data_IF_089810380948
#
_entry.id   IF_089810380948
#
_cell.length_a   1.000
_cell.length_b   1.000
_cell.length_c   1.000
_cell.angle_alpha   90.00
_cell.angle_beta   90.00
_cell.angle_gamma   90.00
#
_symmetry.space_group_name_H-M   'P 1'
#
loop_
_entity.id
_entity.type
_entity.pdbx_description
1 polymer ?
#
# COMPACT_ATOMS: atom_id res chain seq x y z
N UNK A 1 -70.60 -4.43 9.59
CA UNK A 1 -69.78 -5.67 10.02
C UNK A 1 -68.62 -5.63 9.08
N UNK A 2 -67.19 -5.23 9.96
CA UNK A 2 -65.92 -5.56 9.86
C UNK A 2 -64.80 -4.82 8.90
N UNK A 3 -64.40 -3.53 9.07
CA UNK A 3 -63.55 -2.96 8.67
C UNK A 3 -62.25 -3.93 8.21
N UNK A 4 -61.56 -4.24 7.54
CA UNK A 4 -59.84 -4.16 7.23
C UNK A 4 -59.07 -3.38 7.23
N UNK A 5 -57.97 -2.89 8.06
CA UNK A 5 -56.98 -1.52 7.76
C UNK A 5 -55.82 -3.03 7.90
N UNK A 6 -54.79 -2.39 7.27
CA UNK A 6 -53.47 -3.36 6.67
C UNK A 6 -52.66 -2.42 7.42
N UNK A 7 -52.11 -2.92 8.60
CA UNK A 7 -50.94 -2.07 9.24
C UNK A 7 -49.61 -2.24 8.58
N UNK A 8 -49.08 -1.13 8.15
CA UNK A 8 -47.72 -1.63 7.85
C UNK A 8 -46.61 -1.61 9.35
N UNK A 9 -45.76 -2.74 9.36
CA UNK A 9 -44.48 -3.33 10.45
C UNK A 9 -43.67 -1.97 9.99
N UNK A 10 -43.06 -1.47 11.24
CA UNK A 10 -42.33 -0.89 12.03
C UNK A 10 -41.29 -1.71 11.81
N UNK A 11 -39.91 -0.89 11.60
CA UNK A 11 -38.74 -1.58 11.35
C UNK A 11 -37.67 -1.93 12.94
N UNK A 12 -37.69 -3.36 13.38
CA UNK A 12 -37.12 -3.52 14.67
C UNK A 12 -35.53 -3.13 14.56
N UNK A 13 -35.23 -2.20 15.88
CA UNK A 13 -33.87 -1.69 16.37
C UNK A 13 -33.70 -2.54 16.92
N UNK A 14 -32.82 -3.93 16.87
CA UNK A 14 -32.33 -4.78 17.67
C UNK A 14 -30.67 -4.20 18.30
N UNK A 15 -31.05 -3.99 20.08
CA UNK A 15 -30.31 -3.22 20.51
C UNK A 15 -29.16 -4.72 21.19
N UNK A 16 -27.66 -4.13 20.93
CA UNK A 16 -26.95 -5.47 20.85
C UNK A 16 -26.59 -5.13 22.96
N UNK A 17 -26.43 -6.03 23.24
CA UNK A 17 -26.15 -6.47 25.05
C UNK A 17 -24.47 -6.76 25.04
N UNK A 18 -23.80 -6.18 25.59
CA UNK A 18 -22.27 -6.82 26.36
C UNK A 18 -21.04 -7.12 25.75
N UNK A 19 -20.03 -6.20 26.31
CA UNK A 19 -18.71 -6.34 26.24
C UNK A 19 -19.02 -6.77 27.71
N UNK A 20 -17.60 -7.63 28.09
CA UNK A 20 -17.13 -7.68 29.69
C UNK A 20 -16.46 -6.88 29.73
N UNK A 21 -16.55 -6.47 31.52
CA UNK A 21 -15.11 -5.68 32.07
C UNK A 21 -14.26 -6.60 32.72
N UNK A 22 -13.06 -6.74 31.54
CA UNK A 22 -11.72 -7.13 32.52
C UNK A 22 -10.63 -5.74 33.73
N UNK A 23 -11.15 -5.87 34.97
CA UNK A 23 -9.89 -5.19 35.63
C UNK A 23 -8.51 -5.76 35.67
N UNK A 24 -7.71 -4.73 35.27
CA UNK A 24 -6.31 -5.16 35.34
C UNK A 24 -5.64 -4.51 36.55
N UNK A 25 -5.15 -4.90 37.50
CA UNK A 25 -4.74 -3.99 38.56
C UNK A 25 -3.26 -3.71 37.83
N UNK A 26 -2.87 -2.23 38.15
CA UNK A 26 -1.59 -1.84 38.09
C UNK A 26 -0.86 -1.35 39.33
N UNK A 27 -0.54 -1.77 39.95
CA UNK A 27 0.14 -0.59 41.44
C UNK A 27 1.04 0.19 40.77
N UNK A 28 0.37 1.44 41.21
CA UNK A 28 1.40 3.54 40.87
C UNK A 28 2.82 2.72 41.68
N UNK A 29 3.92 3.38 41.12
CA UNK A 29 5.17 3.51 41.97
C UNK A 29 4.85 5.17 42.36
N UNK A 30 5.76 5.68 43.75
CA UNK A 30 5.44 6.65 44.83
C UNK A 30 5.95 7.85 43.96
N UNK A 31 5.03 9.16 44.52
CA UNK A 31 5.38 10.33 44.10
C UNK A 31 6.61 11.48 44.79
N UNK A 32 7.15 12.18 44.07
CA UNK A 32 8.25 12.50 44.32
C UNK A 32 7.64 14.45 43.77
N UNK A 33 7.77 14.99 44.93
CA UNK A 33 6.99 16.81 44.48
C UNK A 33 8.40 17.36 43.76
N UNK A 34 7.79 17.63 42.85
CA UNK A 34 8.31 18.78 41.97
C UNK A 34 7.68 19.96 41.84
N UNK A 35 7.77 21.02 41.79
CA UNK A 35 7.30 22.43 42.10
C UNK A 35 6.26 22.89 40.83
N UNK A 36 5.32 23.52 40.79
CA UNK A 36 5.00 24.30 39.18
C UNK A 36 5.85 25.59 38.72
N UNK A 37 5.77 24.87 37.22
CA UNK A 37 6.34 25.97 37.09
C UNK A 37 5.78 27.57 36.88
N UNK A 38 6.61 28.40 36.70
CA UNK A 38 5.87 30.14 36.69
C UNK A 38 5.92 30.63 35.43
N UNK A 39 4.52 31.40 35.59
CA UNK A 39 4.20 31.85 33.81
C UNK A 39 5.43 32.81 33.46
N UNK A 40 5.88 32.69 32.30
CA UNK A 40 7.01 33.91 31.62
C UNK A 40 6.09 34.78 30.71
N UNK A 41 5.95 35.71 31.47
CA UNK A 41 5.39 37.41 30.13
C UNK A 41 6.66 37.16 29.42
N UNK A 42 5.90 37.07 28.01
CA UNK A 42 6.48 37.24 26.89
C UNK A 42 6.64 39.34 26.69
N UNK A 43 7.80 39.68 27.17
CA UNK A 43 7.83 41.52 26.76
C UNK A 43 8.49 41.12 25.25
N UNK A 44 7.70 41.73 24.58
CA UNK A 44 7.75 42.12 23.12
C UNK A 44 9.37 43.23 22.91
N UNK A 45 10.41 43.10 22.83
CA UNK A 45 11.10 43.83 22.50
C UNK A 45 11.16 44.06 21.25
N UNK A 46 11.05 45.72 20.55
CA UNK A 46 11.31 45.93 19.31
C UNK A 46 12.48 46.69 19.31
N UNK A 47 13.64 46.02 18.90
CA UNK A 47 14.81 45.71 18.13
C UNK A 47 15.04 46.84 16.84
N UNK A 48 15.58 48.04 16.88
CA UNK A 48 15.74 48.72 15.34
C UNK A 48 17.03 48.02 14.51
N UNK A 49 16.71 48.20 13.73
CA UNK A 49 17.66 47.24 12.08
C UNK A 49 18.36 47.77 12.25
N UNK A 50 20.10 46.36 12.16
CA UNK A 50 20.85 46.70 11.59
C UNK A 50 21.08 45.97 10.62
N UNK A 51 21.77 46.84 9.37
CA UNK A 51 22.14 46.49 8.11
C UNK A 51 23.26 45.66 7.82
N UNK A 52 22.51 44.16 7.75
CA UNK A 52 23.28 43.34 7.08
C UNK A 52 22.89 42.79 5.76
N UNK A 53 23.54 42.51 4.36
CA UNK A 53 22.84 41.68 3.50
C UNK A 53 22.59 40.75 3.76
N UNK A 54 22.03 39.75 3.68
CA UNK A 54 21.47 38.65 3.74
C UNK A 54 20.12 38.07 3.20
N UNK A 55 19.71 37.67 2.09
CA UNK A 55 18.71 37.14 1.24
C UNK A 55 18.25 35.81 1.90
N UNK A 56 17.78 35.84 3.05
CA UNK A 56 16.88 34.88 3.54
C UNK A 56 15.20 34.93 2.84
N UNK A 57 15.43 34.53 1.42
CA UNK A 57 14.15 34.34 1.34
C UNK A 57 13.50 33.49 1.78
N UNK A 58 11.62 33.98 2.66
CA UNK A 58 11.22 33.02 3.19
C UNK A 58 10.86 32.41 2.69
N UNK A 59 11.12 31.06 2.48
CA UNK A 59 10.39 29.68 1.85
C UNK A 59 8.84 30.12 2.17
N UNK A 60 8.18 30.69 0.83
CA UNK A 60 6.84 30.67 1.33
C UNK A 60 6.41 29.09 0.82
N UNK A 61 5.49 28.32 1.72
CA UNK A 61 5.18 26.75 0.83
C UNK A 61 4.94 26.94 -0.35
N UNK A 62 5.91 25.53 -0.83
CA UNK A 62 5.62 25.26 -2.02
C UNK A 62 4.62 24.08 -2.22
N UNK A 63 3.71 24.22 -3.08
CA UNK A 63 2.49 22.99 -3.35
C UNK A 63 3.67 21.98 -3.92
N UNK A 64 3.43 20.99 -3.52
CA UNK A 64 4.27 19.68 -3.90
C UNK A 64 4.39 18.80 -5.52
N UNK A 65 5.45 19.06 -6.33
CA UNK A 65 6.18 19.09 -7.68
C UNK A 65 6.29 17.62 -7.39
N UNK A 66 6.21 16.48 -8.25
CA UNK A 66 6.45 15.48 -8.88
C UNK A 66 7.05 15.98 -9.62
N UNK A 67 8.37 14.86 -9.36
CA UNK A 67 9.70 14.42 -10.29
C UNK A 67 9.41 14.16 -12.00
N UNK A 68 10.05 14.86 -12.56
CA UNK A 68 9.34 15.24 -14.09
C UNK A 68 9.57 13.64 -15.03
N UNK A 69 8.61 13.33 -15.38
CA UNK A 69 8.73 11.97 -16.25
C UNK A 69 8.68 12.18 -17.86
N UNK A 70 9.66 12.19 -18.38
CA UNK A 70 9.91 12.29 -20.07
C UNK A 70 8.49 12.32 -20.84
N UNK A 71 8.46 13.56 -21.26
CA UNK A 71 6.82 13.48 -22.17
C UNK A 71 7.01 12.77 -23.53
N UNK A 72 6.50 12.16 -23.97
CA UNK A 72 6.41 11.47 -25.18
C UNK A 72 6.33 12.46 -26.07
N UNK A 73 7.55 11.78 -27.17
CA UNK A 73 7.97 13.36 -28.63
C UNK A 73 6.60 14.05 -29.04
N UNK A 74 5.19 13.30 -29.33
CA UNK A 74 4.39 13.40 -29.65
C UNK A 74 3.18 15.00 -28.83
N UNK A 75 4.01 14.68 -28.02
CA UNK A 75 2.67 15.63 -26.84
C UNK A 75 3.94 16.63 -26.29
N UNK A 76 5.27 16.85 -26.53
CA UNK A 76 6.23 17.59 -26.49
C UNK A 76 5.58 19.11 -26.83
N UNK A 77 5.08 19.15 -28.11
CA UNK A 77 5.13 20.59 -28.85
C UNK A 77 3.33 21.05 -28.61
N UNK A 78 2.73 20.19 -27.53
CA UNK A 78 1.03 20.90 -27.70
C UNK A 78 1.51 21.52 -26.38
N UNK A 79 0.40 22.71 -27.06
CA UNK A 79 0.09 23.97 -26.27
C UNK A 79 -1.10 23.40 -24.99
N UNK A 80 -0.87 23.90 -23.87
CA UNK A 80 -1.96 24.10 -22.67
C UNK A 80 -3.48 23.38 -23.21
N UNK A 81 -4.49 24.11 -24.01
CA UNK A 81 -5.51 23.36 -24.33
C UNK A 81 -5.69 22.53 -25.34
N UNK A 82 -4.15 21.92 -25.73
CA UNK A 82 -4.39 20.59 -26.53
C UNK A 82 -3.98 19.37 -25.49
N UNK A 83 -3.39 19.65 -24.44
CA UNK A 83 -2.99 18.96 -23.41
C UNK A 83 -4.32 18.64 -22.38
N UNK A 84 -4.80 19.39 -22.14
CA UNK A 84 -6.19 19.69 -21.63
C UNK A 84 -7.19 18.79 -22.24
N UNK A 85 -7.32 19.11 -23.52
CA UNK A 85 -8.33 18.39 -24.46
C UNK A 85 -7.87 16.65 -24.13
N UNK A 86 -6.79 16.38 -24.60
CA UNK A 86 -5.83 14.95 -25.17
C UNK A 86 -6.51 14.49 -23.38
N UNK A 87 -6.26 14.68 -22.27
CA UNK A 87 -6.53 14.27 -20.80
C UNK A 87 -8.26 13.96 -20.63
N UNK A 88 -8.95 15.07 -21.30
CA UNK A 88 -10.57 15.51 -21.00
C UNK A 88 -11.40 14.20 -21.84
N UNK A 89 -10.58 13.78 -22.90
CA UNK A 89 -11.13 12.53 -23.81
C UNK A 89 -10.11 11.29 -23.69
N UNK A 90 -9.22 10.92 -22.98
CA UNK A 90 -8.24 10.12 -22.95
C UNK A 90 -7.63 9.59 -24.17
N UNK A 91 -7.42 10.22 -24.65
CA UNK A 91 -6.85 10.24 -26.08
C UNK A 91 -5.22 9.66 -26.20
N UNK A 92 -5.46 8.39 -26.37
CA UNK A 92 -3.98 7.17 -26.01
C UNK A 92 -3.78 6.67 -25.38
N UNK A 93 -2.53 5.56 -24.95
CA UNK A 93 -2.66 4.70 -24.01
C UNK A 93 -2.53 5.42 -22.81
N UNK A 94 -2.78 4.74 -21.52
CA UNK A 94 -2.69 5.24 -20.08
C UNK A 94 -1.57 5.65 -19.57
N UNK A 95 -0.62 4.93 -20.09
CA UNK A 95 1.15 5.92 -19.51
C UNK A 95 1.94 7.31 -20.69
N UNK A 96 0.72 7.11 -21.85
CA UNK A 96 1.05 8.12 -22.83
C UNK A 96 0.77 9.65 -22.48
N UNK A 97 -1.00 9.60 -21.98
CA UNK A 97 -1.53 10.42 -21.28
C UNK A 97 -0.98 11.05 -20.26
N UNK A 98 -0.84 9.95 -19.10
CA UNK A 98 -0.71 10.57 -17.76
C UNK A 98 1.09 11.05 -17.48
N UNK A 99 1.93 11.83 -18.21
CA UNK A 99 3.12 12.33 -18.01
C UNK A 99 2.49 13.86 -18.09
N UNK A 100 1.50 13.56 -19.31
CA UNK A 100 0.70 15.29 -19.42
C UNK A 100 0.13 16.23 -17.39
N UNK A 101 0.15 15.22 -17.12
CA UNK A 101 -0.41 15.98 -15.40
C UNK A 101 0.14 16.02 -14.85
N UNK A 102 1.73 15.59 -14.93
CA UNK A 102 2.98 16.30 -14.24
C UNK A 102 3.34 17.29 -14.92
N UNK A 103 3.13 17.31 -16.12
CA UNK A 103 3.34 18.37 -16.88
C UNK A 103 2.91 19.70 -16.66
N UNK A 104 1.32 19.46 -16.86
CA UNK A 104 0.54 21.02 -16.64
C UNK A 104 0.82 21.27 -14.83
N UNK A 105 1.01 20.42 -13.57
CA UNK A 105 0.99 20.98 -12.49
C UNK A 105 2.53 21.35 -13.02
N UNK A 106 3.69 21.28 -13.40
CA UNK A 106 4.18 22.20 -13.81
C UNK A 106 4.20 23.33 -14.15
N UNK A 107 3.24 23.69 -14.84
CA UNK A 107 2.69 25.00 -15.42
C UNK A 107 1.90 25.81 -14.61
N UNK A 108 1.73 25.33 -13.47
CA UNK A 108 0.98 26.20 -12.55
C UNK A 108 -0.31 25.47 -12.20
N UNK A 109 -0.86 24.41 -12.64
CA UNK A 109 -1.85 23.91 -12.42
C UNK A 109 -2.30 23.00 -11.11
N UNK A 110 -2.98 22.65 -10.30
CA UNK A 110 -3.12 22.38 -9.20
C UNK A 110 -3.76 21.15 -9.67
N UNK A 111 -4.71 19.70 -9.21
CA UNK A 111 -4.78 18.36 -9.23
C UNK A 111 -6.32 19.00 -9.31
N UNK A 112 -7.03 19.74 -8.26
CA UNK A 112 -8.61 20.06 -8.09
C UNK A 112 -8.98 20.95 -9.63
N UNK A 113 -7.73 21.72 -9.95
CA UNK A 113 -8.16 22.11 -11.33
C UNK A 113 -8.45 21.22 -12.50
N UNK A 114 -7.21 20.32 -12.53
CA UNK A 114 -7.13 19.49 -13.36
C UNK A 114 -8.57 18.60 -13.61
N UNK A 115 -9.00 18.09 -12.62
CA UNK A 115 -10.09 17.48 -12.32
C UNK A 115 -11.17 18.31 -12.77
N UNK A 116 -11.52 19.27 -12.12
CA UNK A 116 -12.59 20.26 -12.92
C UNK A 116 -12.77 20.54 -14.66
N UNK A 117 -11.41 20.36 -15.39
CA UNK A 117 -11.38 20.97 -16.55
C UNK A 117 -11.48 19.44 -17.75
N UNK A 118 -10.78 17.97 -16.60
CA UNK A 118 -10.72 17.13 -17.25
C UNK A 118 -11.56 15.91 -16.94
N UNK A 119 -12.31 16.17 -15.97
CA UNK A 119 -12.77 15.20 -15.11
C UNK A 119 -12.36 13.58 -14.39
N UNK A 120 -10.49 13.67 -14.57
CA UNK A 120 -10.26 12.95 -14.09
C UNK A 120 -9.57 12.90 -12.54
N UNK A 121 -10.52 12.35 -11.43
CA UNK A 121 -10.10 12.63 -10.35
C UNK A 121 -8.67 12.66 -10.07
N UNK A 122 -8.65 13.43 -8.71
CA UNK A 122 -7.22 13.77 -7.89
C UNK A 122 -6.64 12.38 -7.86
N UNK A 123 -7.13 11.49 -7.25
CA UNK A 123 -6.82 10.24 -6.61
C UNK A 123 -6.38 9.34 -7.80
N UNK A 124 -7.17 9.29 -9.00
CA UNK A 124 -7.18 8.76 -10.51
C UNK A 124 -5.95 9.15 -11.03
N UNK A 125 -5.70 10.75 -11.11
CA UNK A 125 -4.22 11.27 -11.59
C UNK A 125 -3.26 11.11 -10.66
N UNK A 126 -3.14 10.97 -9.45
CA UNK A 126 -1.66 10.37 -8.76
C UNK A 126 -1.49 9.00 -9.23
N UNK A 127 -2.75 8.23 -9.18
CA UNK A 127 -2.68 6.45 -9.66
C UNK A 127 -2.02 6.62 -11.26
N UNK A 128 -2.26 7.37 -12.17
CA UNK A 128 -1.97 7.26 -13.36
C UNK A 128 -0.37 7.81 -13.22
N UNK A 129 0.29 8.72 -12.55
CA UNK A 129 1.27 9.32 -12.77
C UNK A 129 2.22 8.48 -12.17
N UNK A 130 2.04 7.59 -11.00
CA UNK A 130 2.63 6.39 -10.32
C UNK A 130 2.84 5.53 -11.12
N UNK A 131 1.84 5.12 -11.52
CA UNK A 131 1.76 3.55 -12.42
C UNK A 131 2.68 3.66 -13.48
N UNK A 132 2.49 4.80 -14.26
CA UNK A 132 3.55 5.29 -15.74
C UNK A 132 4.55 5.06 -15.45
N UNK A 133 5.09 5.81 -14.28
CA UNK A 133 6.64 5.54 -13.71
C UNK A 133 7.65 3.80 -13.45
N UNK A 134 6.11 3.20 -12.74
CA UNK A 134 6.24 2.02 -12.75
C UNK A 134 6.60 1.16 -13.86
N UNK A 135 5.86 1.44 -14.55
CA UNK A 135 5.70 1.14 -16.60
C UNK A 135 7.03 1.26 -16.71
N UNK A 136 7.72 2.43 -16.84
CA UNK A 136 8.78 2.65 -17.04
C UNK A 136 9.96 1.74 -16.96
N UNK A 137 9.87 1.42 -15.10
CA UNK A 137 10.74 0.64 -14.44
C UNK A 137 10.62 -0.61 -15.13
N UNK A 138 9.31 -1.51 -15.60
CA UNK A 138 9.15 -2.59 -16.54
C UNK A 138 9.88 -2.75 -17.65
N UNK A 139 9.51 -1.47 -18.61
CA UNK A 139 10.82 -1.15 -19.91
C UNK A 139 11.86 -1.54 -19.43
N UNK A 140 12.24 -1.40 -19.00
CA UNK A 140 13.86 -1.14 -17.92
C UNK A 140 14.52 -2.63 -17.86
N UNK A 141 13.58 -3.44 -16.84
CA UNK A 141 13.49 -4.48 -16.19
C UNK A 141 12.98 -5.88 -16.91
N UNK A 142 12.64 -6.03 -18.21
CA UNK A 142 11.11 -6.87 -17.79
C UNK A 142 11.05 -6.93 -20.25
N UNK A 143 10.42 -8.57 -20.38
CA UNK A 143 10.11 -8.47 -21.17
C UNK A 143 9.32 -7.13 -22.04
N UNK A 144 9.03 -7.54 -23.38
CA UNK A 144 8.32 -6.71 -24.03
C UNK A 144 6.61 -6.93 -23.74
N UNK A 145 6.52 -8.35 -23.65
CA UNK A 145 5.14 -9.12 -23.82
C UNK A 145 4.89 -8.68 -22.13
N UNK A 146 5.43 -8.85 -21.26
CA UNK A 146 5.39 -8.73 -19.78
C UNK A 146 4.92 -6.85 -19.63
N UNK A 147 5.41 -5.91 -20.28
CA UNK A 147 5.07 -4.88 -20.19
C UNK A 147 3.72 -4.34 -20.84
N UNK A 148 3.40 -5.14 -22.53
CA UNK A 148 2.34 -4.60 -23.33
C UNK A 148 1.23 -5.58 -22.70
N UNK A 149 0.97 -6.11 -21.35
CA UNK A 149 -0.11 -6.68 -20.57
C UNK A 149 -0.54 -5.20 -20.25
N UNK A 150 0.09 -4.21 -19.40
CA UNK A 150 -0.14 -3.13 -18.65
C UNK A 150 -0.65 -2.49 -19.42
N UNK A 151 -0.86 -2.57 -20.68
CA UNK A 151 -1.59 -1.33 -21.62
C UNK A 151 -3.20 -1.44 -21.40
N UNK A 152 -3.80 -2.32 -21.01
CA UNK A 152 -4.84 -1.74 -20.66
C UNK A 152 -5.71 -0.52 -19.72
N UNK A 153 -6.89 -0.54 -19.56
CA UNK A 153 -6.82 0.41 -18.61
C UNK A 153 -7.35 0.08 -17.32
N UNK A 154 -7.01 -1.06 -16.80
CA UNK A 154 -7.17 -1.56 -15.14
C UNK A 154 -5.94 -1.80 -14.94
N UNK A 155 -4.63 -1.41 -15.72
CA UNK A 155 -3.73 -1.94 -15.59
C UNK A 155 -3.36 -0.86 -14.24
N UNK A 156 -3.20 0.53 -14.73
CA UNK A 156 -2.79 1.86 -14.23
C UNK A 156 -3.23 1.25 -11.90
N UNK A 157 -4.26 0.75 -11.52
CA UNK A 157 -4.58 0.18 -10.63
C UNK A 157 -3.66 -0.77 -10.12
N UNK A 158 -3.41 -1.72 -11.07
CA UNK A 158 -2.71 -2.88 -10.19
C UNK A 158 -0.80 -2.63 -10.18
N UNK A 159 -0.51 -1.77 -11.32
CA UNK A 159 1.09 -1.22 -11.71
C UNK A 159 1.01 0.00 -9.91
N UNK A 160 0.01 0.30 -9.70
CA UNK A 160 -0.03 1.34 -8.50
C UNK A 160 0.30 0.30 -7.34
N UNK A 161 -0.05 -0.80 -7.23
CA UNK A 161 0.34 -1.35 -5.88
C UNK A 161 1.47 -2.04 -5.43
N UNK A 162 2.49 -2.16 -6.76
CA UNK A 162 3.58 -2.79 -6.72
C UNK A 162 4.93 -1.21 -6.37
N UNK A 163 4.16 0.17 -6.55
CA UNK A 163 5.31 1.21 -6.71
C UNK A 163 6.42 0.95 -5.52
N UNK A 164 5.86 0.85 -4.32
CA UNK A 164 6.65 0.58 -3.33
C UNK A 164 8.00 -0.83 -3.24
N UNK A 165 7.90 -1.35 -4.20
CA UNK A 165 8.74 -2.14 -4.30
C UNK A 165 10.46 -1.37 -5.51
N UNK A 166 11.37 -2.36 -5.18
CA UNK A 166 12.60 -1.64 -6.65
C UNK A 166 12.19 -2.13 -7.51
N UNK A 167 13.16 -1.80 -8.59
CA UNK A 167 12.92 -1.93 -10.27
C UNK A 167 12.97 -3.97 -10.31
N UNK A 168 13.73 -4.35 -9.65
CA UNK A 168 13.95 -5.68 -10.06
C UNK A 168 12.52 -6.43 -9.11
N UNK A 169 12.29 -6.07 -8.13
CA UNK A 169 11.09 -6.47 -7.50
C UNK A 169 10.13 -6.30 -8.14
N UNK A 170 9.59 -4.80 -9.00
CA UNK A 170 8.28 -4.82 -10.12
C UNK A 170 8.84 -5.52 -10.74
N UNK A 171 9.24 -5.75 -11.78
CA UNK A 171 9.72 -6.70 -12.76
C UNK A 171 9.44 -8.74 -11.84
N UNK A 172 9.97 -8.79 -11.50
CA UNK A 172 9.60 -10.02 -10.60
C UNK A 172 8.07 -10.18 -10.42
N UNK A 173 7.38 -8.80 -9.42
CA UNK A 173 5.96 -8.83 -9.24
C UNK A 173 4.97 -8.98 -10.62
N UNK A 174 5.32 -8.12 -11.32
CA UNK A 174 4.53 -8.05 -12.43
C UNK A 174 4.74 -9.21 -13.11
N UNK A 175 5.66 -9.77 -13.49
CA UNK A 175 5.29 -11.52 -13.87
C UNK A 175 4.64 -12.43 -13.23
N UNK A 176 4.77 -12.30 -11.86
CA UNK A 176 4.30 -13.14 -10.93
C UNK A 176 2.68 -12.80 -10.90
N UNK A 177 2.25 -11.71 -10.92
CA UNK A 177 1.07 -10.98 -11.29
C UNK A 177 -0.02 -11.85 -12.62
N UNK A 178 0.48 -11.51 -13.63
CA UNK A 178 0.51 -11.94 -14.67
C UNK A 178 0.03 -13.18 -15.01
N UNK A 179 1.24 -14.42 -14.24
CA UNK A 179 0.41 -15.80 -14.35
C UNK A 179 -0.63 -16.16 -13.52
N UNK A 180 -0.45 -15.67 -12.59
CA UNK A 180 -1.31 -16.06 -11.50
C UNK A 180 -2.98 -14.86 -11.40
N UNK A 181 -2.99 -13.90 -12.51
CA UNK A 181 -4.41 -13.75 -13.07
C UNK A 181 -4.65 -12.38 -12.13
N UNK A 182 -3.78 -12.10 -10.87
CA UNK A 182 -3.87 -10.94 -9.73
C UNK A 182 -4.38 -9.67 -10.22
N UNK A 183 -5.43 -9.36 -9.40
CA UNK A 183 -5.92 -8.30 -9.68
C UNK A 183 -5.57 -7.24 -8.33
N UNK A 184 -5.90 -5.73 -8.67
CA UNK A 184 -5.47 -5.05 -7.69
C UNK A 184 -5.44 -5.47 -5.83
N UNK A 185 -5.90 -5.55 -5.36
CA UNK A 185 -6.20 -6.62 -3.81
C UNK A 185 -5.09 -7.16 -3.82
N UNK A 186 -4.83 -8.26 -4.73
CA UNK A 186 -4.20 -9.24 -4.94
C UNK A 186 -2.71 -9.05 -5.03
N UNK A 187 -2.55 -8.01 -5.89
CA UNK A 187 -1.35 -6.73 -5.93
C UNK A 187 -0.66 -6.33 -4.78
N UNK A 188 -2.36 -5.84 -4.04
CA UNK A 188 -1.06 -5.12 -2.73
C UNK A 188 -0.87 -6.24 -2.00
N UNK A 189 -1.42 -7.02 -1.81
CA UNK A 189 -1.18 -7.92 -1.05
C UNK A 189 0.36 -8.64 -1.30
N UNK A 190 0.92 -9.14 -2.35
CA UNK A 190 2.14 -9.14 -3.06
C UNK A 190 3.13 -8.65 -2.59
N UNK A 191 2.67 -7.30 -2.92
CA UNK A 191 3.62 -5.68 -2.89
C UNK A 191 4.06 -5.90 -1.33
N UNK A 192 3.45 -5.77 -0.52
CA UNK A 192 3.44 -5.92 0.57
C UNK A 192 4.39 -6.82 1.60
N UNK A 193 3.79 -8.28 1.13
CA UNK A 193 4.76 -9.31 1.71
C UNK A 193 5.86 -9.23 0.86
N UNK A 194 6.17 -8.63 -0.05
CA UNK A 194 7.34 -8.87 -0.88
C UNK A 194 8.81 -7.70 0.12
N UNK A 195 8.16 -6.61 0.42
CA UNK A 195 8.13 -5.57 0.94
C UNK A 195 8.75 -5.83 2.55
N UNK A 196 8.16 -6.87 3.27
CA UNK A 196 7.51 -6.96 4.62
C UNK A 196 9.03 -8.32 4.78
N UNK A 197 9.18 -9.23 3.82
CA UNK A 197 9.56 -10.44 4.18
C UNK A 197 11.39 -10.13 4.31
N UNK A 198 12.36 -9.44 4.13
CA UNK A 198 13.09 -8.90 4.71
C UNK A 198 13.34 -8.77 6.31
N UNK A 199 12.41 -7.84 7.01
CA UNK A 199 12.37 -7.51 7.75
C UNK A 199 11.58 -8.50 9.10
N UNK A 200 11.30 -9.79 8.56
CA UNK A 200 11.02 -10.82 9.14
C UNK A 200 12.04 -12.11 9.50
N UNK A 201 13.39 -11.70 9.14
CA UNK A 201 14.46 -12.61 9.18
C UNK A 201 14.68 -12.70 10.97
N UNK A 202 14.73 -14.19 10.95
CA UNK A 202 14.98 -14.62 12.38
C UNK A 202 13.62 -15.19 12.70
N UNK A 203 11.98 -15.04 11.89
CA UNK A 203 10.88 -15.58 12.16
C UNK A 203 11.19 -17.20 12.04
N UNK A 204 9.69 -17.64 12.75
CA UNK A 204 9.95 -19.60 12.04
C UNK A 204 10.15 -20.00 10.83
N UNK A 205 10.49 -20.63 9.92
CA UNK A 205 10.49 -21.14 8.67
C UNK A 205 11.17 -19.78 7.56
N UNK A 206 11.69 -18.55 8.19
CA UNK A 206 12.01 -17.76 7.33
C UNK A 206 13.43 -18.23 6.26
N UNK A 207 13.88 -18.82 7.07
CA UNK A 207 15.12 -19.34 6.03
C UNK A 207 14.35 -20.40 5.05
N UNK A 208 13.60 -20.99 4.65
CA UNK A 208 12.39 -21.86 4.17
C UNK A 208 12.34 -21.18 2.95
N UNK A 209 11.96 -20.05 2.14
CA UNK A 209 11.68 -19.20 1.85
C UNK A 209 12.73 -18.27 0.90
N UNK A 210 12.18 -17.66 0.09
CA UNK A 210 13.28 -17.12 -0.89
C UNK A 210 13.22 -15.94 -0.99
N UNK A 211 13.23 -14.85 -0.45
CA UNK A 211 13.48 -13.22 -0.59
C UNK A 211 13.11 -12.94 -1.88
N UNK A 212 14.24 -13.30 -2.87
CA UNK A 212 13.37 -12.89 -4.01
C UNK A 212 12.65 -13.78 -5.19
N UNK A 213 11.80 -14.46 -4.69
CA UNK A 213 10.62 -15.29 -5.46
C UNK A 213 9.37 -14.73 -4.49
N UNK A 214 8.61 -13.51 -5.38
CA UNK A 214 7.28 -13.25 -5.18
C UNK A 214 6.48 -14.08 -4.42
N UNK A 215 6.21 -15.35 -5.05
CA UNK A 215 5.43 -16.74 -4.07
C UNK A 215 6.02 -16.91 -3.10
N UNK A 216 7.12 -17.01 -2.63
CA UNK A 216 7.32 -17.75 -1.65
C UNK A 216 7.50 -16.43 -0.54
N UNK A 217 7.65 -15.14 -0.97
CA UNK A 217 7.61 -14.15 0.40
C UNK A 217 5.63 -13.88 0.26
N UNK A 218 4.88 -14.39 -0.61
CA UNK A 218 3.63 -14.12 -0.23
C UNK A 218 3.09 -15.59 0.41
N UNK A 219 3.79 -16.73 0.00
CA UNK A 219 3.90 -18.12 0.81
C UNK A 219 4.34 -17.72 1.98
N UNK A 220 5.22 -16.99 2.95
CA UNK A 220 5.42 -17.19 3.62
C UNK A 220 4.87 -16.15 4.45
N UNK A 221 4.10 -14.91 4.10
CA UNK A 221 3.10 -14.06 4.94
C UNK A 221 1.96 -15.33 5.27
N UNK A 222 1.30 -15.91 4.01
CA UNK A 222 0.30 -16.94 4.34
C UNK A 222 0.89 -17.76 5.93
N UNK A 223 2.09 -18.12 5.60
CA UNK A 223 2.32 -19.41 6.27
C UNK A 223 2.48 -18.79 8.03
N UNK A 224 2.65 -18.17 8.09
CA UNK A 224 2.37 -16.85 9.28
C UNK A 224 1.27 -16.72 9.62
N UNK A 225 0.32 -16.10 9.00
CA UNK A 225 -0.67 -15.94 9.62
C UNK A 225 -1.81 -17.47 9.88
N UNK A 226 -1.41 -18.62 9.16
CA UNK A 226 -1.40 -20.03 9.63
C UNK A 226 -1.36 -20.11 11.29
N UNK A 227 -0.11 -20.12 11.74
CA UNK A 227 0.41 -20.10 12.85
C UNK A 227 0.01 -19.05 14.00
N UNK A 228 -0.31 -17.63 13.42
CA UNK A 228 -1.31 -17.28 14.08
C UNK A 228 -2.36 -17.38 14.69
N UNK A 229 -3.47 -18.32 13.42
CA UNK A 229 -4.59 -18.56 13.39
C UNK A 229 -4.49 -19.86 14.41
N UNK A 230 -3.80 -20.33 14.41
CA UNK A 230 -3.66 -21.95 15.42
C UNK A 230 -2.94 -21.30 17.00
N UNK A 231 -2.36 -20.31 17.07
CA UNK A 231 -2.08 -19.46 18.47
C UNK A 231 -3.62 -19.31 18.83
N UNK A 232 -4.28 -18.33 18.03
CA UNK A 232 -5.62 -18.46 18.69
C UNK A 232 -6.71 -19.39 18.39
N UNK A 233 -6.59 -20.82 18.27
CA UNK A 233 -7.09 -22.09 18.33
C UNK A 233 -8.44 -22.13 17.26
N UNK A 234 -8.00 -21.18 16.06
CA UNK A 234 -8.59 -21.45 14.68
C UNK A 234 -8.21 -22.19 13.63
N UNK A 235 -8.38 -24.03 13.90
CA UNK A 235 -8.01 -24.58 12.79
C UNK A 235 -8.29 -24.84 11.52
N UNK A 236 -9.42 -23.99 11.25
CA UNK A 236 -9.91 -24.01 10.09
C UNK A 236 -9.34 -23.05 9.32
N UNK A 237 -9.22 -21.98 9.99
CA UNK A 237 -8.67 -20.82 9.31
C UNK A 237 -6.85 -20.53 9.19
N UNK A 238 -6.44 -21.71 9.97
CA UNK A 238 -5.31 -21.83 10.08
C UNK A 238 -4.76 -23.14 8.78
N UNK A 239 -5.53 -24.00 8.46
CA UNK A 239 -5.43 -24.63 7.53
C UNK A 239 -5.64 -23.83 6.04
N UNK A 240 -6.59 -23.30 5.96
CA UNK A 240 -6.83 -22.26 5.04
C UNK A 240 -5.97 -21.67 4.46
N UNK A 241 -4.89 -20.83 5.70
CA UNK A 241 -4.15 -20.11 5.15
C UNK A 241 -2.76 -20.97 4.49
N UNK A 242 -2.34 -22.35 5.51
CA UNK A 242 -1.15 -23.12 4.71
C UNK A 242 -1.29 -23.48 3.32
N UNK A 243 -2.78 -23.85 3.24
CA UNK A 243 -3.02 -24.22 1.67
C UNK A 243 -2.70 -22.75 0.76
N UNK A 244 -3.07 -21.90 1.34
CA UNK A 244 -2.99 -20.73 0.51
C UNK A 244 -1.94 -20.27 -0.12
N UNK A 245 -0.58 -20.71 1.44
CA UNK A 245 0.59 -20.66 1.25
C UNK A 245 1.30 -21.26 0.58
N UNK A 246 1.17 -22.98 0.15
CA UNK A 246 1.15 -23.94 -0.80
C UNK A 246 0.98 -23.56 -1.92
N UNK A 247 0.27 -23.00 -2.18
CA UNK A 247 -0.57 -22.69 -3.99
C UNK A 247 0.52 -21.79 -4.07
N UNK A 248 0.83 -20.33 -3.45
CA UNK A 248 1.85 -19.42 -3.66
C UNK A 248 2.90 -19.84 -3.82
N UNK A 249 3.60 -21.24 -3.19
CA UNK A 249 5.79 -20.94 -2.80
C UNK A 249 5.75 -21.50 -4.20
N UNK A 250 6.67 -20.90 -4.43
CA UNK A 250 7.63 -21.13 -5.91
C UNK A 250 8.74 -21.95 -5.64
N UNK A 251 9.41 -22.36 -4.92
CA UNK A 251 10.37 -23.22 -3.93
C UNK A 251 10.14 -24.69 -2.67
N UNK A 252 10.74 -25.95 -3.36
CA UNK A 252 10.45 -26.84 -2.72
C UNK A 252 10.45 -27.00 -1.15
N UNK A 253 11.87 -25.99 -0.58
CA UNK A 253 11.48 -26.03 0.51
C UNK A 253 10.96 -25.27 0.98
N UNK A 254 10.06 -23.99 1.10
CA UNK A 254 9.02 -23.57 1.16
C UNK A 254 7.46 -24.53 0.97
N UNK A 255 7.27 -25.34 0.41
CA UNK A 255 6.45 -26.43 -0.04
C UNK A 255 6.53 -26.94 1.17
N UNK A 256 7.87 -27.79 1.50
CA UNK A 256 7.90 -29.19 2.50
C UNK A 256 7.31 -28.41 3.79
N UNK A 257 8.29 -27.26 4.32
CA UNK A 257 7.39 -26.44 5.77
C UNK A 257 6.12 -26.28 5.68
N UNK A 258 6.02 -25.91 4.82
CA UNK A 258 3.99 -25.64 5.00
C UNK A 258 3.28 -27.00 5.02
N UNK A 259 3.79 -28.27 4.28
CA UNK A 259 3.86 -29.28 3.90
C UNK A 259 3.45 -30.06 5.75
N UNK A 260 4.41 -30.28 6.24
CA UNK A 260 5.13 -30.27 7.74
C UNK A 260 3.82 -29.98 8.55
N UNK A 261 3.61 -28.55 8.42
CA UNK A 261 2.59 -27.93 8.93
C UNK A 261 1.24 -28.29 9.03
N UNK A 262 0.66 -28.93 7.87
CA UNK A 262 -0.61 -28.82 7.28
C UNK A 262 -0.96 -30.28 7.82
N UNK A 263 0.00 -31.18 7.66
CA UNK A 263 0.26 -32.83 8.08
C UNK A 263 0.01 -32.87 10.23
N UNK A 264 0.65 -31.68 10.68
CA UNK A 264 0.59 -31.34 11.82
C UNK A 264 2.10 -31.84 12.85
N UNK A 265 2.63 -32.47 11.63
CA UNK A 265 4.68 -33.04 12.08
C UNK A 265 4.79 -31.43 12.59
N UNK A 266 4.42 -30.95 13.39
CA UNK A 266 5.33 -30.04 14.42
C UNK A 266 5.93 -30.84 15.23
N UNK A 267 7.60 -30.09 15.20
CA UNK A 267 8.57 -31.10 15.71
C UNK A 267 8.24 -30.93 17.14
N UNK A 268 8.10 -32.15 17.67
CA UNK A 268 7.86 -32.69 19.18
C UNK A 268 9.31 -33.10 19.62
N UNK A 269 10.72 -32.21 18.99
CA UNK A 269 11.82 -32.49 18.94
C UNK A 269 12.63 -31.18 19.53
N UNK A 270 12.08 -30.82 20.99
CA UNK A 270 12.71 -29.77 21.62
C UNK A 270 11.93 -29.20 22.99
N UNK A 271 12.08 -30.44 24.16
CA UNK A 271 12.05 -30.27 25.28
C UNK A 271 12.40 -31.63 26.11
N UNK A 272 12.75 -32.40 26.05
CA UNK A 272 13.76 -33.22 27.06
C UNK A 272 14.64 -32.12 27.70
N UNK A 273 13.92 -31.62 28.29
CA UNK A 273 15.13 -30.88 29.53
C UNK A 273 15.24 -32.59 30.53
N UNK A 274 16.35 -33.24 30.30
CA UNK A 274 17.23 -34.06 31.02
C UNK A 274 17.75 -32.97 31.91
N UNK A 275 17.71 -33.15 33.33
CA UNK A 275 18.41 -32.95 34.38
C UNK A 275 17.31 -32.94 35.66
#
# INVERSE_FOLDING_TARGET
>A
MLSLTINTPNPLFLSTPFLPNHHHHLHPPPLNPHKPPKPLSVSALIIPPSSSTSQTQQKVYQPYRPPPSPLPSKYRNLDTNARLEILSNRLGLWFEYAPLITALIQEGFISTTIEEITGIPSLEQNCLVVAAQVRDSLVEFTDEETVSYFDGQGAPDILYEIRILNNTQRALAARFIIKHGFERKKAEELARSMKDFPRRYGERGWERFDGNLPGDCLAFMYFRQGHEHKTASSPELSMGAWERALEMAETEKAKKIILEDLEGKDGREAKVVLV
#
